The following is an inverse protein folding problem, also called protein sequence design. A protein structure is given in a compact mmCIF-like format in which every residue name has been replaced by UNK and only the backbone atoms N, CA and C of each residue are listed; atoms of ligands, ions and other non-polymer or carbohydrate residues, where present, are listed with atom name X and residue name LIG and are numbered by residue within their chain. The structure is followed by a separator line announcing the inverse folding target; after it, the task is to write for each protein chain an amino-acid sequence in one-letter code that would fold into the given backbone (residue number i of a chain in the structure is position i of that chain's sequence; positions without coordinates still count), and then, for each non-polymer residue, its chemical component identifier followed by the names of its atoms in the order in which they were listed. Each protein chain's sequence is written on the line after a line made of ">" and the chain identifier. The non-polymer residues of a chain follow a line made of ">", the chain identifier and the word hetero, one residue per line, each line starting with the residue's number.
data_IF_361859040986
#
_entry.id   IF_361859040986
#
_cell.length_a   1.000
_cell.length_b   1.000
_cell.length_c   1.000
_cell.angle_alpha   90.00
_cell.angle_beta   90.00
_cell.angle_gamma   90.00
#
_symmetry.space_group_name_H-M   'P 1'
#
loop_
_entity.id
_entity.type
_entity.pdbx_description
1 polymer ?
#
# COMPACT_ATOMS: atom_id res chain seq x y z
N UNK A 1 -0.29 -2.92 -26.71
CA UNK A 1 0.12 -2.19 -26.42
C UNK A 1 0.34 -1.61 -24.66
N UNK A 2 1.70 -2.01 -24.10
CA UNK A 2 2.28 -1.93 -22.95
C UNK A 2 2.30 -0.85 -21.95
N UNK A 3 0.86 -0.52 -21.44
CA UNK A 3 0.19 0.43 -20.39
C UNK A 3 2.17 0.82 -19.65
N UNK A 4 3.27 1.38 -19.93
CA UNK A 4 4.02 1.82 -18.77
C UNK A 4 3.62 1.86 -17.40
N UNK A 5 3.31 0.90 -16.54
CA UNK A 5 2.82 1.10 -15.36
C UNK A 5 3.88 2.30 -14.61
N UNK A 6 3.08 3.55 -14.34
CA UNK A 6 3.78 4.82 -13.70
C UNK A 6 4.55 4.70 -12.68
N UNK A 7 4.50 3.51 -11.63
CA UNK A 7 5.16 2.83 -10.57
C UNK A 7 6.78 1.72 -11.60
N UNK A 8 6.51 1.72 -12.32
CA UNK A 8 7.57 0.75 -13.07
C UNK A 8 8.80 1.38 -12.78
N UNK A 9 8.97 2.79 -13.07
CA UNK A 9 10.20 3.57 -13.04
C UNK A 9 10.27 4.12 -11.09
N UNK A 10 9.73 3.72 -10.24
CA UNK A 10 10.25 3.96 -8.53
C UNK A 10 10.65 3.05 -8.29
N UNK A 11 11.42 3.13 -7.22
CA UNK A 11 12.51 2.22 -6.12
C UNK A 11 11.26 1.56 -5.17
N UNK A 12 12.27 0.45 -4.96
CA UNK A 12 11.38 -0.27 -3.95
C UNK A 12 11.03 0.68 -2.65
N UNK A 13 12.09 1.33 -2.42
CA UNK A 13 11.12 2.40 -1.28
C UNK A 13 10.12 3.22 -1.63
N UNK A 14 9.97 3.48 -3.08
CA UNK A 14 9.01 4.35 -3.15
C UNK A 14 7.71 3.86 -3.17
N UNK A 15 7.80 2.33 -3.69
CA UNK A 15 6.39 1.51 -3.96
C UNK A 15 6.34 1.41 -2.53
N UNK A 16 6.77 0.90 -1.86
CA UNK A 16 6.64 0.86 0.04
C UNK A 16 5.76 2.15 0.71
N UNK A 17 6.23 2.93 0.05
CA UNK A 17 5.98 4.50 0.93
C UNK A 17 4.55 4.57 0.28
N UNK A 18 4.27 4.85 -0.92
CA UNK A 18 3.24 4.62 -1.61
C UNK A 18 2.14 4.04 -1.32
N UNK A 19 2.46 2.30 -1.01
CA UNK A 19 1.63 1.52 -0.62
C UNK A 19 1.30 2.32 1.21
N UNK A 20 2.23 2.19 2.10
CA UNK A 20 1.53 2.81 3.35
C UNK A 20 0.97 4.05 3.52
N UNK A 21 1.12 5.14 2.51
CA UNK A 21 0.14 6.84 2.09
C UNK A 21 -1.12 6.23 1.57
N UNK A 22 -1.28 5.48 0.92
CA UNK A 22 -2.71 5.14 0.44
C UNK A 22 -3.73 4.15 1.17
N UNK A 23 -3.40 3.26 1.58
CA UNK A 23 -3.65 2.44 2.92
C UNK A 23 -4.14 3.63 3.69
N UNK A 24 -3.19 4.56 4.55
CA UNK A 24 -3.32 5.37 5.74
C UNK A 24 -4.58 6.40 5.45
N UNK A 25 -4.72 6.66 3.90
CA UNK A 25 -5.78 8.02 3.37
C UNK A 25 -6.82 6.94 3.53
N UNK A 26 -7.12 5.86 2.83
CA UNK A 26 -8.38 4.97 2.79
C UNK A 26 -8.94 4.80 4.15
N UNK A 27 -8.21 4.31 4.96
CA UNK A 27 -8.36 4.59 6.62
C UNK A 27 -8.95 5.39 7.23
N UNK A 28 -8.14 6.58 6.89
CA UNK A 28 -8.44 7.94 8.27
C UNK A 28 -9.84 8.48 6.96
N UNK A 29 -10.37 7.66 6.41
CA UNK A 29 -11.35 8.60 5.03
C UNK A 29 -11.58 9.64 4.21
N UNK A 30 -10.72 9.73 3.72
CA UNK A 30 -9.82 10.62 3.07
C UNK A 30 -9.70 10.20 1.74
N UNK A 31 -9.26 9.06 1.21
CA UNK A 31 -9.39 7.93 -0.02
C UNK A 31 -10.68 7.13 -0.08
N UNK A 32 -10.90 7.16 -1.11
CA UNK A 32 -12.34 6.36 -1.40
C UNK A 32 -12.06 4.34 -1.34
N UNK A 33 -12.56 3.49 -0.72
CA UNK A 33 -12.76 2.17 -1.10
C UNK A 33 -11.95 1.73 -2.36
N UNK A 34 -12.61 2.69 -3.22
CA UNK A 34 -12.44 2.04 -4.81
C UNK A 34 -10.36 2.56 -5.06
N UNK A 35 -10.14 3.30 -3.86
CA UNK A 35 -8.62 3.12 -4.16
C UNK A 35 -7.63 2.13 -3.49
N UNK A 36 -8.15 1.02 -2.62
CA UNK A 36 -7.83 -0.59 -2.50
C UNK A 36 -7.48 -1.01 -4.33
N UNK A 37 -7.62 -0.63 -5.09
CA UNK A 37 -7.18 -1.39 -6.46
C UNK A 37 -5.95 -0.65 -6.95
N UNK A 38 -6.04 0.64 -5.99
CA UNK A 38 -4.26 0.95 -6.23
C UNK A 38 -3.02 0.26 -5.15
N UNK A 39 -3.70 0.10 -4.33
CA UNK A 39 -3.25 -0.89 -3.31
C UNK A 39 -2.67 -2.10 -4.07
N UNK A 40 -4.03 -3.19 -4.40
CA UNK A 40 -3.20 -4.49 -5.42
C UNK A 40 -2.59 -4.11 -6.35
N UNK A 41 -2.83 -2.93 -6.87
CA UNK A 41 -1.79 -2.46 -8.32
C UNK A 41 -0.19 -2.47 -7.42
N UNK A 42 0.08 -2.11 -6.31
CA UNK A 42 1.55 -1.76 -5.84
C UNK A 42 1.98 -2.89 -5.51
N UNK A 43 0.75 -3.76 -4.73
CA UNK A 43 1.54 -5.26 -4.48
C UNK A 43 1.93 -6.30 -5.45
N UNK A 44 1.32 -6.00 -6.41
CA UNK A 44 1.86 -7.15 -7.64
C UNK A 44 2.84 -6.20 -8.26
N UNK A 45 3.11 -5.31 -8.59
CA UNK A 45 4.36 -4.64 -8.76
C UNK A 45 5.57 -4.71 -7.52
N UNK A 46 5.12 -4.75 -6.28
CA UNK A 46 5.90 -5.52 -5.43
C UNK A 46 6.63 -6.50 -5.60
N UNK A 47 5.21 -7.66 -5.08
CA UNK A 47 5.37 -9.27 -6.15
C UNK A 47 6.42 -9.42 -6.96
N UNK A 48 6.28 -8.69 -7.99
CA UNK A 48 7.39 -8.76 -9.41
C UNK A 48 8.59 -8.53 -9.03
N UNK A 49 8.83 -7.79 -8.29
CA UNK A 49 10.13 -7.30 -7.44
C UNK A 49 10.70 -8.21 -6.49
N UNK A 50 9.86 -9.57 -6.42
CA UNK A 50 10.37 -10.21 -5.20
C UNK A 50 10.20 -9.67 -3.76
N UNK A 51 9.69 -8.54 -3.50
CA UNK A 51 8.85 -7.92 -2.37
C UNK A 51 7.43 -8.39 -2.16
N UNK A 52 7.02 -8.91 -0.80
CA UNK A 52 5.93 -9.29 -0.13
C UNK A 52 5.27 -8.45 0.67
N UNK A 53 4.22 -7.43 0.33
CA UNK A 53 3.39 -6.44 0.88
C UNK A 53 2.68 -6.75 1.74
N UNK A 54 2.30 -6.62 2.59
CA UNK A 54 1.13 -6.81 3.93
C UNK A 54 0.41 -5.99 4.57
N UNK A 55 -0.19 -5.92 4.75
CA UNK A 55 -1.15 -5.04 5.95
C UNK A 55 -1.71 -5.53 7.09
N UNK A 56 -1.85 -5.00 8.42
CA UNK A 56 -2.69 -4.98 9.41
C UNK A 56 -2.80 -3.54 10.16
N UNK A 57 -4.50 -3.53 10.01
CA UNK A 57 -5.05 -1.97 10.99
C UNK A 57 -5.13 -2.50 12.06
N UNK A 58 -4.89 -2.27 12.93
CA UNK A 58 -5.25 -1.79 14.53
C UNK A 58 -6.72 -1.01 14.85
N UNK A 59 -7.64 -1.39 14.63
CA UNK A 59 -8.87 -0.10 15.64
C UNK A 59 -8.74 -0.10 17.25
N UNK A 60 -7.77 0.17 17.26
CA UNK A 60 -7.95 0.55 18.97
C UNK A 60 -9.68 1.37 19.65
N UNK A 61 -10.00 1.15 20.67
CA UNK A 61 -11.84 1.75 21.08
C UNK A 61 -11.65 3.18 21.01
N UNK A 62 -12.79 3.78 20.25
CA UNK A 62 -13.22 5.24 20.58
C UNK A 62 -12.12 6.14 21.21
N UNK A 63 -11.60 6.96 20.38
CA UNK A 63 -10.77 7.90 20.81
C UNK A 63 -9.26 7.70 20.24
N UNK A 64 -8.83 6.66 19.47
CA UNK A 64 -7.54 6.85 19.07
C UNK A 64 -6.96 6.56 17.48
N UNK A 65 -6.36 7.16 17.10
CA UNK A 65 -5.91 6.99 15.41
C UNK A 65 -5.76 5.49 15.18
N UNK A 66 -6.15 5.07 14.41
CA UNK A 66 -6.29 4.17 13.63
C UNK A 66 -4.47 3.69 13.42
N UNK A 67 -4.08 2.18 14.23
CA UNK A 67 -2.83 2.09 13.83
C UNK A 67 -2.64 1.50 12.08
N UNK A 68 -1.76 1.49 11.45
CA UNK A 68 -1.11 0.98 10.12
C UNK A 68 -0.05 0.33 10.35
N UNK A 69 0.31 -1.25 10.76
CA UNK A 69 1.21 -1.89 10.65
C UNK A 69 1.59 -2.28 9.26
N UNK A 70 2.44 -2.04 8.97
CA UNK A 70 3.09 -2.77 7.41
C UNK A 70 4.19 -3.62 7.98
N UNK A 71 3.93 -5.32 7.20
CA UNK A 71 5.15 -6.28 6.64
C UNK A 71 5.34 -6.06 5.53
N UNK A 72 6.74 -6.16 4.90
CA UNK A 72 7.50 -6.15 4.48
C UNK A 72 8.25 -7.18 4.33
N UNK A 73 8.40 -8.43 3.52
CA UNK A 73 9.40 -9.38 3.26
C UNK A 73 10.21 -9.19 1.74
N UNK A 74 11.28 -9.80 1.79
CA UNK A 74 12.19 -10.16 0.61
C UNK A 74 12.38 -11.60 0.53
N UNK A 75 11.83 -11.69 -0.75
CA UNK A 75 12.41 -13.48 -1.37
C UNK A 75 13.70 -13.10 -2.41
#
# INVERSE_FOLDING_TARGET
>A
MTISNIYDRLNNEKIVGMYYKVLTEIFNGTLSDVMFNEVDLLETIAAKRGIHLSYYRIKEHLNRPSQLILLIRFH
#
